data_IF_230231203881
#
_entry.id   IF_230231203881
#
_cell.length_a   1.000
_cell.length_b   1.000
_cell.length_c   1.000
_cell.angle_alpha   90.00
_cell.angle_beta   90.00
_cell.angle_gamma   90.00
#
_symmetry.space_group_name_H-M   'P 1'
#
loop_
_entity.id
_entity.type
_entity.pdbx_description
1 polymer ?
#
# COMPACT_ATOMS: atom_id res chain seq x y z
N UNK A 1 -17.47 8.07 14.19
CA UNK A 1 -15.92 8.31 14.47
C UNK A 1 -15.53 6.94 15.78
N UNK A 2 -14.38 6.41 15.24
CA UNK A 2 -13.45 6.33 16.80
C UNK A 2 -12.90 6.73 16.87
N UNK A 3 -12.30 7.07 18.25
CA UNK A 3 -11.02 7.91 18.35
C UNK A 3 -10.02 6.78 19.30
N UNK A 4 -8.59 7.01 18.95
CA UNK A 4 -7.17 6.48 19.17
C UNK A 4 -6.74 7.24 20.39
N UNK A 5 -6.41 7.00 21.28
CA UNK A 5 -5.13 7.88 22.45
C UNK A 5 -3.90 7.81 21.58
N UNK A 6 -3.05 8.82 21.85
CA UNK A 6 -1.54 8.61 21.34
C UNK A 6 -0.89 9.43 22.20
N UNK A 7 0.36 9.44 22.38
CA UNK A 7 1.08 9.88 23.51
C UNK A 7 1.80 11.29 22.72
N UNK A 8 1.99 12.13 23.21
CA UNK A 8 2.49 13.71 22.93
C UNK A 8 3.82 13.50 21.50
N UNK A 9 4.73 12.65 22.07
CA UNK A 9 5.93 12.65 20.52
C UNK A 9 5.69 11.55 19.44
N UNK A 10 4.29 10.89 19.42
CA UNK A 10 3.26 10.65 18.54
C UNK A 10 2.56 11.62 17.61
N UNK A 11 1.90 12.39 18.44
CA UNK A 11 1.09 13.45 18.42
C UNK A 11 1.88 14.43 17.07
N UNK A 12 3.11 14.97 17.81
CA UNK A 12 4.12 15.94 17.35
C UNK A 12 4.43 15.13 16.04
N UNK A 13 5.28 13.69 16.05
CA UNK A 13 5.08 13.01 14.45
C UNK A 13 4.38 13.31 13.49
N UNK A 14 3.00 12.97 14.01
CA UNK A 14 1.80 13.14 12.78
C UNK A 14 1.57 14.49 12.54
N UNK A 15 2.03 15.40 13.15
CA UNK A 15 1.90 17.05 12.70
C UNK A 15 2.54 17.14 11.75
N UNK A 16 3.58 16.93 11.94
CA UNK A 16 4.94 16.97 11.03
C UNK A 16 4.72 16.33 9.74
N UNK A 17 3.72 15.26 9.82
CA UNK A 17 3.86 14.11 8.87
C UNK A 17 3.01 14.99 8.10
N UNK A 18 1.83 15.19 8.55
CA UNK A 18 0.51 15.89 8.13
C UNK A 18 1.20 17.17 7.09
N UNK A 19 1.71 18.27 7.33
CA UNK A 19 2.67 19.35 7.15
C UNK A 19 3.67 19.24 5.62
N UNK A 20 4.47 17.74 5.86
CA UNK A 20 5.08 17.19 4.65
C UNK A 20 4.43 16.41 3.81
N UNK A 21 3.39 16.12 3.74
CA UNK A 21 2.23 15.31 2.90
C UNK A 21 1.36 16.36 2.32
N UNK A 22 1.40 17.71 2.61
CA UNK A 22 0.69 18.41 2.18
C UNK A 22 -1.29 18.13 2.50
N UNK A 23 -1.30 17.43 3.67
CA UNK A 23 -2.13 16.41 3.78
C UNK A 23 -3.77 17.10 4.72
N UNK A 24 -4.91 16.97 3.85
CA UNK A 24 -6.26 18.32 4.39
C UNK A 24 -6.10 17.74 6.22
N UNK A 25 -6.30 16.36 6.45
CA UNK A 25 -7.16 15.74 7.34
C UNK A 25 -6.11 15.00 7.68
N UNK A 26 -5.75 14.51 9.26
CA UNK A 26 -4.91 13.45 10.05
C UNK A 26 -5.83 12.32 9.65
N UNK A 27 -6.84 11.92 9.35
CA UNK A 27 -7.01 10.45 8.73
C UNK A 27 -7.06 10.12 7.17
N UNK A 28 -6.42 11.27 6.53
CA UNK A 28 -5.81 11.37 5.05
C UNK A 28 -4.16 10.82 5.52
N UNK A 29 -3.68 11.84 6.81
CA UNK A 29 -2.45 10.80 6.75
C UNK A 29 -2.08 9.25 7.13
N UNK A 30 -3.09 9.09 8.39
CA UNK A 30 -3.35 7.93 8.59
C UNK A 30 -3.00 6.68 7.48
N UNK A 31 -4.62 7.31 6.60
CA UNK A 31 -4.42 6.03 5.41
C UNK A 31 -3.44 5.93 4.59
N UNK A 32 -2.59 6.93 4.27
CA UNK A 32 -1.41 7.29 3.50
C UNK A 32 -0.45 6.12 4.04
N UNK A 33 -0.51 6.50 5.90
CA UNK A 33 0.39 5.47 6.22
C UNK A 33 0.30 3.98 6.39
N UNK A 34 -1.23 3.67 6.29
CA UNK A 34 -1.48 2.12 6.41
C UNK A 34 -1.42 1.58 5.02
N UNK A 35 -1.43 2.66 3.35
CA UNK A 35 -1.45 2.19 2.23
C UNK A 35 -0.14 1.95 1.77
N UNK A 36 1.51 2.72 2.62
CA UNK A 36 2.27 3.01 2.96
C UNK A 36 3.07 1.42 3.41
N UNK A 37 2.57 1.14 4.27
CA UNK A 37 2.80 -0.22 5.15
C UNK A 37 2.07 -1.15 4.32
N UNK A 38 1.32 -1.04 3.76
CA UNK A 38 0.66 -2.47 2.94
C UNK A 38 1.61 -2.66 1.65
N UNK A 39 2.65 -1.63 1.20
CA UNK A 39 3.17 -1.78 0.13
C UNK A 39 4.27 -2.17 0.61
N UNK A 40 5.18 -1.96 1.23
CA UNK A 40 6.43 -2.02 2.15
C UNK A 40 6.03 -3.85 2.55
N UNK A 41 5.04 -4.12 2.96
CA UNK A 41 4.58 -5.67 3.42
C UNK A 41 4.91 -6.49 2.29
N UNK A 42 4.24 -5.85 1.16
CA UNK A 42 4.65 -6.64 -0.31
C UNK A 42 5.21 -6.51 -0.81
N UNK A 43 6.26 -5.48 -0.73
CA UNK A 43 8.03 -5.44 -1.21
C UNK A 43 8.66 -6.83 -0.36
N UNK A 44 8.31 -6.55 0.86
CA UNK A 44 8.96 -7.68 1.70
C UNK A 44 9.08 -8.96 1.40
N UNK A 45 7.51 -9.60 1.36
CA UNK A 45 7.25 -10.52 0.66
C UNK A 45 7.99 -10.81 -0.54
N UNK A 46 7.87 -9.89 -1.30
CA UNK A 46 8.52 -10.15 -3.09
C UNK A 46 9.78 -10.47 -2.87
N UNK A 47 10.47 -9.85 -1.75
CA UNK A 47 12.23 -10.05 -2.07
C UNK A 47 12.44 -11.40 -1.02
N UNK A 48 11.37 -12.06 -0.21
CA UNK A 48 11.53 -13.27 0.29
C UNK A 48 11.36 -14.48 -0.96
N UNK A 49 11.05 -14.12 -1.84
CA UNK A 49 10.10 -14.58 -2.66
C UNK A 49 11.56 -14.84 -3.68
N UNK A 50 12.10 -15.96 -3.63
CA UNK A 50 12.94 -16.47 -4.81
C UNK A 50 12.27 -17.66 -5.56
N UNK A 51 11.92 -16.89 -6.91
CA UNK A 51 11.44 -18.13 -7.92
C UNK A 51 12.58 -18.25 -8.57
N UNK A 52 12.65 -19.50 -9.39
CA UNK A 52 12.83 -19.58 -10.34
C UNK A 52 12.76 -19.21 -11.92
N UNK A 53 13.07 -19.30 -12.69
CA UNK A 53 13.20 -18.40 -14.36
C UNK A 53 11.54 -19.53 -14.55
N UNK A 54 11.43 -20.36 -14.76
CA UNK A 54 9.95 -21.32 -14.65
C UNK A 54 8.72 -20.70 -14.07
N UNK A 55 9.38 -20.30 -12.96
CA UNK A 55 8.00 -20.21 -11.54
C UNK A 55 7.74 -19.07 -11.71
N UNK A 56 8.36 -17.80 -12.12
CA UNK A 56 8.61 -16.38 -12.33
C UNK A 56 7.49 -16.07 -13.82
N UNK A 57 7.68 -16.82 -14.87
CA UNK A 57 6.98 -16.60 -15.84
C UNK A 57 5.61 -17.43 -15.76
N UNK A 58 5.54 -18.12 -15.01
CA UNK A 58 4.12 -18.75 -15.11
C UNK A 58 2.90 -17.47 -14.05
N UNK A 59 3.57 -16.78 -12.82
CA UNK A 59 3.23 -15.70 -12.46
C UNK A 59 2.94 -14.32 -12.98
N UNK A 60 3.99 -14.41 -13.79
CA UNK A 60 3.66 -13.45 -14.88
C UNK A 60 2.55 -13.51 -15.81
N UNK A 61 2.34 -14.71 -16.12
CA UNK A 61 1.31 -15.07 -16.92
C UNK A 61 0.14 -14.74 -16.74
N UNK A 62 -0.24 -15.55 -14.94
CA UNK A 62 -1.26 -15.27 -14.28
C UNK A 62 -1.36 -13.98 -14.05
N UNK A 63 -0.90 -12.56 -14.07
CA UNK A 63 -0.88 -11.43 -13.41
C UNK A 63 -1.69 -10.72 -14.95
N UNK A 64 -1.21 -10.92 -15.86
CA UNK A 64 -1.28 -10.32 -17.01
C UNK A 64 -2.45 -10.89 -17.57
N UNK A 65 -3.13 -12.18 -17.22
CA UNK A 65 -4.47 -12.23 -17.60
C UNK A 65 -5.35 -11.58 -16.63
N UNK A 66 -4.89 -11.86 -15.61
CA UNK A 66 -6.15 -10.92 -14.25
C UNK A 66 -5.79 -9.79 -15.06
N UNK A 67 -5.30 -8.87 -15.15
CA UNK A 67 -5.31 -7.25 -15.53
C UNK A 67 -6.10 -7.32 -16.64
N UNK A 68 -6.01 -7.98 -17.79
CA UNK A 68 -6.74 -7.80 -19.08
C UNK A 68 -8.63 -8.20 -18.61
N UNK A 69 -9.00 -9.01 -17.64
CA UNK A 69 -10.30 -9.15 -17.00
C UNK A 69 -10.71 -7.84 -16.44
N UNK A 70 -9.73 -7.25 -15.92
CA UNK A 70 -10.17 -6.01 -15.18
C UNK A 70 -11.01 -4.92 -16.11
N UNK A 71 -9.35 -4.76 -17.21
CA UNK A 71 -10.35 -3.98 -18.16
C UNK A 71 -11.38 -4.53 -19.05
N UNK A 72 -11.71 -5.65 -19.44
CA UNK A 72 -12.87 -5.92 -20.35
C UNK A 72 -13.99 -5.19 -19.00
N UNK A 73 -13.98 -6.05 -17.72
CA UNK A 73 -15.04 -5.67 -16.98
C UNK A 73 -15.21 -4.20 -16.75
N UNK A 74 -14.63 -3.23 -16.85
CA UNK A 74 -14.56 -1.46 -16.42
C UNK A 74 -15.04 -0.99 -18.16
N UNK A 75 -15.55 -1.70 -19.30
CA UNK A 75 -15.64 -1.40 -20.60
C UNK A 75 -17.51 -1.90 -20.66
N UNK A 76 -17.88 -2.48 -19.63
CA UNK A 76 -19.22 -2.65 -19.61
C UNK A 76 -19.99 -1.76 -18.50
#
# INVERSE_FOLDING_TARGET
MKTIAVDEETWEAIKKLKARLDAKSYDEVLKKLIQAWHTLELETKAESISLEDDEAELVLSVIRDRSKLVEEGSRK
#
